data_IF_355143875412
#
_entry.id   IF_355143875412
#
_cell.length_a   1.000
_cell.length_b   1.000
_cell.length_c   1.000
_cell.angle_alpha   90.00
_cell.angle_beta   90.00
_cell.angle_gamma   90.00
#
_symmetry.space_group_name_H-M   'P 1'
#
loop_
_entity.id
_entity.type
_entity.pdbx_description
1 polymer ?
#
# COMPACT_ATOMS: atom_id res chain seq x y z
N UNK A 1 -60.32 -7.83 15.10
CA UNK A 1 -59.31 -7.96 13.75
C UNK A 1 -57.48 -7.24 14.43
N UNK A 2 -56.59 -7.95 14.97
CA UNK A 2 -55.51 -7.17 15.14
C UNK A 2 -54.70 -7.17 13.65
N UNK A 3 -54.14 -6.41 13.11
CA UNK A 3 -52.98 -6.05 12.32
C UNK A 3 -52.07 -5.91 13.52
N UNK A 4 -51.02 -7.07 12.87
CA UNK A 4 -49.69 -6.97 13.76
C UNK A 4 -48.92 -6.34 12.33
N UNK A 5 -48.07 -5.36 12.46
CA UNK A 5 -47.06 -5.15 12.08
C UNK A 5 -45.75 -5.13 12.18
N UNK A 6 -45.50 -5.77 11.18
CA UNK A 6 -44.08 -6.38 11.69
C UNK A 6 -43.27 -5.75 10.82
N UNK A 7 -41.98 -4.77 11.86
CA UNK A 7 -41.25 -4.07 11.75
C UNK A 7 -39.67 -4.80 11.38
N UNK A 8 -39.10 -5.38 10.55
CA UNK A 8 -38.27 -5.86 10.11
C UNK A 8 -37.26 -5.21 10.33
N UNK A 9 -36.28 -5.21 11.21
CA UNK A 9 -35.13 -4.32 11.86
C UNK A 9 -33.55 -4.98 10.96
N UNK A 10 -33.38 -4.26 9.94
CA UNK A 10 -32.06 -5.15 8.76
C UNK A 10 -31.24 -3.95 9.89
N UNK A 11 -30.31 -5.06 10.70
CA UNK A 11 -29.02 -5.19 11.30
C UNK A 11 -28.49 -4.68 10.34
N UNK A 12 -27.79 -3.97 9.78
CA UNK A 12 -26.69 -3.32 9.29
C UNK A 12 -25.59 -4.03 9.89
N UNK A 13 -25.01 -5.30 9.87
CA UNK A 13 -23.83 -5.09 10.61
C UNK A 13 -22.59 -4.29 10.05
N UNK A 14 -22.09 -3.11 10.66
CA UNK A 14 -21.11 -2.59 9.91
C UNK A 14 -19.43 -3.65 9.92
N UNK A 15 -19.38 -4.12 8.84
CA UNK A 15 -18.69 -4.59 8.19
C UNK A 15 -16.97 -4.32 8.69
N UNK A 16 -16.86 -3.92 10.02
CA UNK A 16 -15.25 -3.79 10.57
C UNK A 16 -14.43 -4.31 9.69
N UNK A 17 -13.93 -3.38 9.20
CA UNK A 17 -12.71 -3.42 8.42
C UNK A 17 -11.43 -3.40 9.21
N UNK A 18 -11.25 -4.07 9.77
CA UNK A 18 -10.00 -4.36 11.38
C UNK A 18 -8.62 -3.91 10.64
N UNK A 19 -7.95 -2.67 10.07
CA UNK A 19 -7.27 -2.12 9.74
C UNK A 19 -6.47 -3.26 10.52
N UNK A 20 -5.63 -4.21 10.21
CA UNK A 20 -4.71 -5.69 10.72
C UNK A 20 -3.33 -4.72 10.30
N UNK A 21 -3.12 -3.83 10.76
CA UNK A 21 -1.49 -2.92 10.30
C UNK A 21 -1.48 -2.36 11.73
N UNK A 22 -0.55 -2.64 12.62
CA UNK A 22 0.60 -1.67 13.35
C UNK A 22 1.01 -0.12 13.20
N UNK A 23 1.10 0.03 13.68
CA UNK A 23 1.47 1.78 13.49
C UNK A 23 2.18 1.72 12.21
N UNK A 24 2.46 2.00 11.77
CA UNK A 24 3.77 2.49 10.80
C UNK A 24 3.76 1.31 10.07
N UNK A 25 2.97 0.51 9.95
CA UNK A 25 2.50 -0.46 8.36
C UNK A 25 1.86 -0.55 7.42
N UNK A 26 1.86 -0.14 6.02
CA UNK A 26 1.21 0.08 5.23
C UNK A 26 1.54 -0.94 3.77
N UNK A 27 0.48 -1.05 3.17
CA UNK A 27 0.86 -1.75 1.73
C UNK A 27 0.71 -0.63 0.88
N UNK A 28 2.20 -0.61 -0.23
CA UNK A 28 2.37 0.56 -0.84
C UNK A 28 2.47 -0.35 -2.48
N UNK A 29 2.13 0.41 -3.21
CA UNK A 29 2.37 0.26 -5.11
C UNK A 29 3.97 -0.01 -5.46
N UNK A 30 4.34 -1.05 -5.98
CA UNK A 30 5.86 -0.72 -6.45
C UNK A 30 6.19 -1.22 -7.57
N UNK A 31 5.16 -2.17 -8.33
CA UNK A 31 5.26 -1.92 -9.98
C UNK A 31 3.50 -2.22 -10.60
N UNK A 32 3.66 -1.90 -11.93
CA UNK A 32 2.07 -2.59 -12.26
C UNK A 32 2.65 -3.13 -13.92
N UNK A 33 1.86 -4.12 -14.15
CA UNK A 33 2.14 -4.42 -15.67
C UNK A 33 0.76 -5.04 -16.06
N UNK A 34 0.66 -4.85 -17.23
CA UNK A 34 -0.49 -5.74 -17.87
C UNK A 34 -0.76 -6.96 -18.25
N UNK A 35 -1.65 -7.86 -17.68
CA UNK A 35 -1.68 -9.16 -18.02
C UNK A 35 -3.07 -9.70 -19.13
N UNK A 36 -2.96 -10.59 -19.64
CA UNK A 36 -4.09 -10.99 -20.55
C UNK A 36 -5.56 -11.69 -19.54
N UNK A 37 -6.39 -12.38 -20.79
CA UNK A 37 -7.64 -12.46 -19.97
C UNK A 37 -6.93 -14.01 -18.80
N UNK A 38 -6.21 -14.38 -19.51
CA UNK A 38 -5.76 -15.91 -18.23
C UNK A 38 -5.54 -15.42 -16.62
N UNK A 39 -5.00 -14.34 -16.23
CA UNK A 39 -4.47 -13.97 -15.29
C UNK A 39 -5.70 -14.24 -14.24
N UNK A 40 -5.63 -14.96 -13.05
CA UNK A 40 -6.45 -15.06 -11.68
C UNK A 40 -5.45 -13.91 -11.28
N UNK A 41 -6.25 -12.98 -10.84
CA UNK A 41 -5.81 -11.97 -9.09
C UNK A 41 -5.96 -13.14 -7.80
N UNK A 42 -5.16 -13.04 -6.78
CA UNK A 42 -5.43 -13.33 -6.03
C UNK A 42 -6.41 -12.60 -5.18
N UNK A 43 -7.26 -13.20 -4.70
CA UNK A 43 -8.65 -12.70 -3.96
C UNK A 43 -8.46 -12.71 -1.93
N UNK A 44 -7.69 -11.84 -1.36
CA UNK A 44 -7.54 -12.21 -0.18
C UNK A 44 -7.07 -10.68 0.08
N UNK A 45 -7.43 -10.64 1.89
CA UNK A 45 -6.97 -9.05 3.21
C UNK A 45 -5.42 -9.32 2.52
N UNK A 46 -4.93 -7.98 2.44
CA UNK A 46 -3.66 -7.98 2.56
C UNK A 46 -3.03 -7.37 3.69
N UNK A 47 -2.91 -7.91 4.60
CA UNK A 47 -1.89 -7.63 6.16
C UNK A 47 -0.79 -7.81 6.07
N UNK A 48 -0.68 -6.12 6.72
CA UNK A 48 0.84 -5.40 6.53
C UNK A 48 1.50 -5.26 8.16
N UNK A 49 1.49 -6.27 8.66
CA UNK A 49 2.77 -6.23 10.08
C UNK A 49 3.95 -6.53 10.19
N UNK A 50 4.45 -6.01 11.27
CA UNK A 50 6.37 -6.31 10.91
C UNK A 50 6.82 -7.73 10.77
N UNK A 51 6.38 -9.06 10.85
CA UNK A 51 6.20 -10.27 10.37
C UNK A 51 6.29 -10.59 9.41
N UNK A 52 5.40 -9.31 8.25
CA UNK A 52 5.00 -9.74 7.12
C UNK A 52 5.78 -8.75 5.89
N UNK A 53 6.63 -8.05 6.55
CA UNK A 53 7.37 -7.07 6.08
C UNK A 53 8.04 -7.50 4.76
N UNK A 54 8.04 -6.68 3.98
CA UNK A 54 8.19 -6.95 2.39
C UNK A 54 7.68 -7.97 1.96
N UNK A 55 6.37 -9.02 2.38
CA UNK A 55 5.67 -9.49 1.44
C UNK A 55 4.85 -8.94 0.55
N UNK A 56 4.42 -9.65 -0.52
CA UNK A 56 4.06 -8.90 -1.81
C UNK A 56 2.62 -9.10 -1.92
N UNK A 57 2.07 -8.72 -2.75
CA UNK A 57 0.51 -8.82 -3.08
C UNK A 57 0.55 -7.60 -4.50
N UNK A 58 -0.26 -8.73 -5.30
CA UNK A 58 -0.98 -8.75 -6.51
C UNK A 58 -2.73 -8.13 -6.33
N UNK A 59 -2.78 -7.06 -6.93
CA UNK A 59 -4.28 -6.44 -7.06
C UNK A 59 -4.21 -6.66 -8.76
N UNK A 60 -5.18 -6.96 -9.27
CA UNK A 60 -5.66 -6.87 -11.06
C UNK A 60 -7.00 -5.84 -10.87
N UNK A 61 -6.76 -5.45 -11.68
CA UNK A 61 -8.18 -3.95 -12.24
C UNK A 61 -8.05 -4.36 -13.72
N UNK A 62 -9.61 -4.82 -14.08
CA UNK A 62 -9.81 -5.12 -15.31
C UNK A 62 -9.78 -4.36 -16.27
N UNK A 63 -9.54 -4.08 -17.75
CA UNK A 63 -8.92 -2.93 -18.28
C UNK A 63 -10.64 -3.06 -19.03
N UNK A 64 -10.54 -2.01 -19.74
CA UNK A 64 -11.88 -1.33 -20.67
C UNK A 64 -12.17 0.15 -21.24
N UNK A 65 -13.33 -0.06 -21.42
CA UNK A 65 -13.24 1.27 -22.17
C UNK A 65 -14.90 1.99 -21.64
N UNK A 66 -15.40 3.22 -21.10
CA UNK A 66 -16.65 3.43 -21.06
C UNK A 66 -17.01 3.73 -22.49
N UNK A 67 -18.26 2.97 -22.76
CA UNK A 67 -18.79 3.68 -24.37
C UNK A 67 -20.44 3.34 -24.24
N UNK A 68 -21.31 4.43 -24.45
CA UNK A 68 -22.91 4.77 -24.37
C UNK A 68 -23.39 4.04 -22.95
N UNK A 69 -22.32 4.75 -21.68
CA UNK A 69 -22.82 4.57 -20.32
C UNK A 69 -22.97 3.17 -20.01
N UNK A 70 -22.06 1.82 -20.40
CA UNK A 70 -21.76 0.79 -19.97
C UNK A 70 -20.02 0.90 -20.07
N UNK A 71 -19.46 0.13 -19.23
CA UNK A 71 -17.78 -0.30 -19.00
C UNK A 71 -17.83 -1.37 -19.82
N UNK A 72 -17.09 -1.53 -21.18
CA UNK A 72 -16.69 -2.55 -21.51
C UNK A 72 -15.55 -3.10 -21.92
N UNK A 73 -15.18 -4.20 -21.14
CA UNK A 73 -14.10 -5.09 -20.93
C UNK A 73 -13.43 -5.63 -22.01
N UNK A 74 -11.60 -5.22 -22.51
CA UNK A 74 -11.33 -5.69 -23.63
C UNK A 74 -10.28 -6.98 -23.37
N UNK A 75 -10.85 -7.79 -21.88
CA UNK A 75 -9.80 -9.14 -21.81
C UNK A 75 -8.87 -8.88 -21.13
N UNK A 76 -8.18 -7.70 -20.96
CA UNK A 76 -7.17 -7.44 -20.02
C UNK A 76 -6.55 -7.02 -18.71
N UNK A 77 -5.86 -7.07 -17.67
CA UNK A 77 -5.86 -6.53 -16.41
C UNK A 77 -4.82 -6.13 -16.75
N UNK A 78 -4.81 -4.76 -15.78
CA UNK A 78 -3.97 -4.08 -15.29
C UNK A 78 -3.23 -4.41 -13.42
N UNK A 79 -2.33 -5.17 -13.73
CA UNK A 79 -1.78 -5.99 -12.35
C UNK A 79 -1.03 -5.56 -11.60
N UNK A 80 -1.07 -4.61 -10.44
CA UNK A 80 -0.48 -3.70 -9.46
C UNK A 80 0.11 -4.51 -8.27
N UNK A 81 1.73 -4.94 -8.56
CA UNK A 81 1.76 -5.56 -7.56
C UNK A 81 2.40 -4.31 -6.36
N UNK A 82 2.01 -4.51 -5.01
CA UNK A 82 1.98 -4.02 -3.71
C UNK A 82 3.07 -4.79 -2.42
N UNK A 83 3.56 -4.14 -1.53
CA UNK A 83 4.63 -4.48 -0.93
C UNK A 83 4.08 -3.97 0.20
N UNK A 84 4.08 -4.55 0.96
CA UNK A 84 4.32 -4.57 2.85
C UNK A 84 5.33 -3.64 3.36
N UNK A 85 5.30 -2.29 3.78
CA UNK A 85 6.58 -1.96 4.09
C UNK A 85 6.35 -0.87 5.46
N UNK A 86 7.29 -0.55 6.00
CA UNK A 86 7.41 0.61 7.22
C UNK A 86 7.73 1.60 6.90
N UNK A 87 6.56 2.55 7.90
CA UNK A 87 6.98 3.96 7.51
C UNK A 87 5.29 4.77 7.47
N UNK A 88 5.68 6.15 7.28
CA UNK A 88 4.38 6.37 7.15
C UNK A 88 4.14 7.61 6.28
N UNK A 89 3.84 7.38 5.18
CA UNK A 89 3.59 7.53 3.34
C UNK A 89 3.28 9.50 3.75
N UNK A 90 2.94 9.67 4.95
CA UNK A 90 3.00 11.41 4.94
C UNK A 90 4.47 12.27 5.39
N UNK A 91 5.24 11.28 5.55
CA UNK A 91 6.86 11.37 5.59
C UNK A 91 7.56 11.72 4.13
N UNK A 92 8.55 12.70 4.25
CA UNK A 92 9.40 12.69 3.05
C UNK A 92 10.88 12.33 3.98
N UNK A 93 11.60 12.21 2.70
CA UNK A 93 13.18 11.71 2.97
C UNK A 93 13.91 13.16 2.81
N UNK A 94 14.33 13.67 4.04
CA UNK A 94 15.59 15.05 4.00
C UNK A 94 16.92 14.49 3.99
N UNK A 95 17.19 13.47 4.24
CA UNK A 95 18.51 13.20 4.26
C UNK A 95 18.94 11.74 3.86
N UNK A 96 20.18 11.22 3.89
CA UNK A 96 20.59 9.68 3.58
C UNK A 96 21.85 9.49 4.06
N UNK A 97 22.11 8.31 4.97
CA UNK A 97 22.91 8.07 5.75
C UNK A 97 23.71 6.50 5.16
N UNK A 98 24.92 6.65 4.96
CA UNK A 98 25.32 5.38 4.14
C UNK A 98 25.62 4.47 6.07
N UNK A 99 24.91 3.45 5.59
CA UNK A 99 25.10 2.27 6.75
C UNK A 99 25.72 1.03 5.84
N UNK A 100 26.83 0.51 6.37
CA UNK A 100 28.08 -0.55 5.92
C UNK A 100 27.33 -1.66 6.11
N UNK A 101 27.07 -2.33 5.70
CA UNK A 101 26.58 -4.36 5.79
C UNK A 101 27.59 -5.27 5.02
N UNK A 102 28.73 -5.66 5.25
CA UNK A 102 29.36 -6.57 4.81
C UNK A 102 30.21 -5.46 3.91
N UNK A 103 29.51 -5.95 2.42
CA UNK A 103 30.66 -5.62 1.41
C UNK A 103 29.61 -4.47 0.58
N UNK A 104 28.36 -4.57 1.19
CA UNK A 104 27.35 -3.85 0.79
C UNK A 104 27.10 -2.06 1.47
N UNK A 105 27.11 -1.18 0.52
CA UNK A 105 26.10 -0.14 1.61
C UNK A 105 25.17 0.13 1.46
N UNK A 106 24.40 0.33 2.43
CA UNK A 106 23.00 0.76 2.56
C UNK A 106 22.61 1.73 2.73
N UNK A 107 22.00 2.65 2.09
CA UNK A 107 21.25 4.13 2.39
C UNK A 107 20.17 4.49 3.27
N UNK A 108 20.25 4.60 4.37
CA UNK A 108 19.42 4.71 5.08
C UNK A 108 18.28 6.21 5.13
N UNK A 109 17.28 6.24 5.25
CA UNK A 109 16.79 7.28 5.10
C UNK A 109 16.53 8.16 6.71
N UNK A 110 16.75 9.23 6.25
CA UNK A 110 16.27 10.21 7.77
C UNK A 110 14.64 10.78 6.99
N UNK A 111 13.46 10.62 7.57
CA UNK A 111 12.20 11.47 7.22
C UNK A 111 12.05 12.42 7.96
N UNK A 112 11.16 13.38 7.70
CA UNK A 112 10.66 14.07 8.71
C UNK A 112 8.94 14.64 7.91
N UNK A 113 7.57 15.01 8.15
CA UNK A 113 6.33 15.13 8.35
C UNK A 113 7.23 16.63 7.88
N UNK A 114 5.73 16.57 6.45
CA UNK A 114 6.18 18.26 5.65
C UNK A 114 4.90 19.08 6.09
N UNK A 115 5.10 20.09 5.92
CA UNK A 115 5.52 20.72 4.87
C UNK A 115 7.04 21.11 5.08
N UNK A 116 7.80 20.93 4.53
CA UNK A 116 9.58 21.80 4.74
C UNK A 116 9.20 23.66 4.17
N UNK A 117 9.96 23.97 5.46
CA UNK A 117 10.37 25.38 5.46
C UNK A 117 11.99 25.70 4.67
N UNK A 118 12.30 24.77 4.95
CA UNK A 118 14.39 25.22 5.11
C UNK A 118 14.29 23.80 4.12
N UNK A 119 15.14 23.83 3.25
CA UNK A 119 16.16 23.57 2.61
C UNK A 119 16.71 22.17 2.45
N UNK A 120 16.66 20.58 2.48
CA UNK A 120 16.97 19.63 2.73
C UNK A 120 18.64 19.52 1.89
N UNK A 121 19.14 17.98 2.41
CA UNK A 121 20.20 17.59 1.53
C UNK A 121 19.37 16.70 0.39
N UNK A 122 17.97 16.41 0.47
CA UNK A 122 17.35 15.87 -0.71
C UNK A 122 16.18 16.92 -0.93
N UNK A 123 16.66 17.49 -2.40
CA UNK A 123 15.33 18.77 -2.55
C UNK A 123 15.67 18.38 -4.49
N UNK A 124 14.73 18.13 -4.92
CA UNK A 124 12.92 18.38 -4.19
C UNK A 124 12.51 17.52 -3.26
N UNK A 125 11.77 17.52 -2.07
CA UNK A 125 11.55 16.45 -1.28
C UNK A 125 10.54 15.43 -1.76
N UNK A 126 11.41 14.14 -1.74
CA UNK A 126 10.91 13.04 -1.86
C UNK A 126 10.19 12.40 -0.89
N UNK A 127 8.75 12.04 -1.57
CA UNK A 127 7.56 10.98 -0.45
C UNK A 127 8.90 10.11 0.38
N UNK A 128 8.47 9.79 1.15
CA UNK A 128 9.12 8.27 1.56
C UNK A 128 7.82 7.01 1.90
N UNK A 129 8.47 6.10 0.91
CA UNK A 129 7.42 4.99 0.27
C UNK A 129 7.85 3.86 1.34
N UNK A 130 8.48 4.16 2.22
CA UNK A 130 8.63 3.19 3.77
C UNK A 130 10.16 2.79 3.06
N UNK A 131 10.17 1.71 4.26
CA UNK A 131 11.84 1.26 4.76
C UNK A 131 11.34 -0.90 4.12
N UNK A 132 12.87 -0.82 3.48
CA UNK A 132 13.02 -2.37 2.73
C UNK A 132 12.83 -3.04 4.02
N UNK A 133 12.75 -4.43 4.51
CA UNK A 133 13.16 -5.41 5.34
C UNK A 133 14.43 -5.08 5.59
N UNK A 134 15.35 -4.50 4.90
CA UNK A 134 17.27 -4.20 5.37
C UNK A 134 16.95 -3.25 5.88
N UNK A 135 16.39 -1.97 5.30
CA UNK A 135 16.50 -0.83 5.94
C UNK A 135 15.87 -1.15 7.20
N UNK A 136 14.41 -1.18 7.35
CA UNK A 136 13.71 -1.64 8.29
C UNK A 136 15.18 -2.33 9.64
N UNK A 137 16.08 -3.35 9.54
CA UNK A 137 16.33 -3.67 10.53
C UNK A 137 17.87 -2.89 10.76
N UNK A 138 18.72 -2.75 9.55
CA UNK A 138 20.05 -1.66 9.65
C UNK A 138 19.99 -0.14 10.11
N UNK A 139 18.96 0.53 9.41
CA UNK A 139 18.86 1.72 9.74
C UNK A 139 18.83 2.59 11.03
N UNK A 140 18.86 2.04 12.10
CA UNK A 140 19.13 2.46 13.22
C UNK A 140 17.21 2.81 13.74
N UNK A 141 16.92 2.77 14.66
CA UNK A 141 15.32 3.07 14.98
C UNK A 141 15.24 4.84 14.95
#
# INVERSE_FOLDING_TARGET
>A
MLKATFTLFLLATPSFAFALSGPDFHVSPTSTRQEGATYQPSSGPMPCTKKLLGTTYETATPNGKWQNFHFTLDGSYTVETRTCMWGDEREYVVDETPVQQGDTTLWCPTVRKGPFKEATNVWPPRLFTGSTPEMFVYCGK
#
